data_IF_614460452970
#
_entry.id   IF_614460452970
#
_cell.length_a   1.000
_cell.length_b   1.000
_cell.length_c   1.000
_cell.angle_alpha   90.00
_cell.angle_beta   90.00
_cell.angle_gamma   90.00
#
_symmetry.space_group_name_H-M   'P 1'
#
loop_
_entity.id
_entity.type
_entity.pdbx_description
1 polymer ?
#
# COMPACT_ATOMS: atom_id res chain seq x y z
N UNK A 1 -58.20 56.73 -49.40
CA UNK A 1 -57.76 57.14 -50.88
C UNK A 1 -55.88 57.04 -51.29
N UNK A 2 -55.50 56.33 -52.10
CA UNK A 2 -54.34 56.36 -53.15
C UNK A 2 -52.92 55.90 -52.37
N UNK A 3 -52.80 55.03 -52.19
CA UNK A 3 -51.61 54.20 -52.52
C UNK A 3 -50.44 55.07 -53.22
N UNK A 4 -48.95 54.98 -52.56
CA UNK A 4 -47.90 55.38 -53.23
C UNK A 4 -46.78 54.15 -52.89
N UNK A 5 -46.32 53.29 -53.59
CA UNK A 5 -45.53 52.24 -53.55
C UNK A 5 -44.04 52.85 -54.05
N UNK A 6 -42.98 52.99 -53.14
CA UNK A 6 -41.80 52.96 -53.54
C UNK A 6 -40.95 52.37 -53.31
N UNK A 7 -40.75 51.27 -54.32
CA UNK A 7 -39.53 50.09 -54.42
C UNK A 7 -38.35 50.91 -54.10
N UNK A 8 -37.47 50.28 -53.58
CA UNK A 8 -36.45 50.77 -52.75
C UNK A 8 -35.34 49.72 -53.00
N UNK A 9 -34.98 49.36 -54.05
CA UNK A 9 -34.01 47.63 -54.83
C UNK A 9 -32.86 48.13 -53.80
N UNK A 10 -32.80 47.23 -52.79
CA UNK A 10 -31.19 46.84 -51.89
C UNK A 10 -30.61 45.82 -52.33
N UNK A 11 -29.28 46.28 -52.59
CA UNK A 11 -28.17 44.98 -53.54
C UNK A 11 -28.01 44.25 -52.18
N UNK A 12 -27.82 43.05 -52.61
CA UNK A 12 -27.34 42.23 -51.66
C UNK A 12 -25.91 42.30 -51.71
N UNK A 13 -24.86 42.43 -50.84
CA UNK A 13 -23.64 41.86 -50.61
C UNK A 13 -23.87 40.89 -49.44
N UNK A 14 -23.10 39.79 -50.44
CA UNK A 14 -23.09 38.08 -50.12
C UNK A 14 -21.21 38.69 -49.41
N UNK A 15 -21.55 38.75 -47.67
CA UNK A 15 -20.90 38.70 -46.79
C UNK A 15 -20.23 36.65 -46.33
N UNK A 16 -19.21 36.96 -46.77
CA UNK A 16 -18.79 35.14 -46.61
C UNK A 16 -18.86 35.05 -45.58
N UNK A 17 -19.28 34.40 -43.89
CA UNK A 17 -18.64 33.97 -43.35
C UNK A 17 -16.95 33.42 -42.77
N UNK A 18 -16.27 33.33 -42.49
CA UNK A 18 -15.17 33.07 -42.32
C UNK A 18 -14.94 31.98 -41.23
N UNK A 19 -15.48 30.81 -41.19
CA UNK A 19 -15.01 30.01 -40.56
C UNK A 19 -14.29 29.41 -39.59
N UNK A 20 -14.22 30.11 -38.72
CA UNK A 20 -13.01 30.48 -37.47
C UNK A 20 -13.21 28.84 -37.12
N UNK A 21 -12.04 27.84 -37.36
CA UNK A 21 -12.35 26.44 -36.57
C UNK A 21 -11.68 26.36 -35.32
N UNK A 22 -12.37 26.89 -34.33
CA UNK A 22 -11.69 26.26 -32.78
C UNK A 22 -11.64 25.35 -32.80
N UNK A 23 -9.93 24.68 -33.07
CA UNK A 23 -9.94 23.58 -32.64
C UNK A 23 -9.72 23.74 -30.87
N UNK A 24 -10.93 22.84 -30.33
CA UNK A 24 -10.84 22.13 -29.28
C UNK A 24 -10.19 21.16 -28.47
N UNK A 25 -8.77 21.39 -28.34
CA UNK A 25 -7.35 20.79 -27.79
C UNK A 25 -8.55 19.75 -26.42
N UNK A 26 -9.17 19.05 -26.62
CA UNK A 26 -10.10 17.95 -26.09
C UNK A 26 -9.10 17.55 -25.41
N UNK A 27 -8.17 17.78 -24.06
CA UNK A 27 -7.63 17.98 -22.60
C UNK A 27 -8.02 16.41 -21.93
N UNK A 28 -7.70 14.96 -22.69
CA UNK A 28 -8.72 13.52 -22.13
C UNK A 28 -7.70 13.80 -20.98
N UNK A 29 -8.32 14.20 -19.69
CA UNK A 29 -7.98 13.34 -18.63
C UNK A 29 -8.03 12.28 -18.65
N UNK A 30 -6.90 11.14 -18.99
CA UNK A 30 -6.71 10.27 -18.69
C UNK A 30 -6.40 9.83 -17.10
N UNK A 31 -7.72 9.63 -16.76
CA UNK A 31 -7.53 9.33 -15.39
C UNK A 31 -6.59 7.32 -15.70
N UNK A 32 -5.10 8.04 -15.35
CA UNK A 32 -4.86 6.82 -15.12
C UNK A 32 -4.74 6.56 -13.36
N UNK A 33 -5.96 5.22 -13.63
CA UNK A 33 -5.98 4.80 -12.07
C UNK A 33 -4.95 4.25 -12.02
N UNK A 34 -3.99 5.19 -10.94
CA UNK A 34 -2.79 4.95 -10.78
C UNK A 34 -2.53 3.59 -9.84
N UNK A 35 -2.25 2.51 -9.93
CA UNK A 35 -1.35 1.50 -9.28
C UNK A 35 -0.44 2.62 -8.18
N UNK A 36 -0.59 2.98 -7.30
CA UNK A 36 0.35 3.70 -6.39
C UNK A 36 1.37 3.04 -6.43
N UNK A 37 3.00 3.14 -6.85
CA UNK A 37 4.46 2.96 -6.92
C UNK A 37 4.75 2.95 -5.55
N UNK A 38 3.80 4.54 -4.79
CA UNK A 38 4.48 4.56 -3.36
C UNK A 38 3.88 3.43 -3.02
N UNK A 39 2.82 2.54 -2.24
CA UNK A 39 2.81 1.83 -1.57
C UNK A 39 3.72 0.59 -1.66
N UNK A 40 4.37 0.66 -2.64
CA UNK A 40 5.63 -0.83 -2.90
C UNK A 40 6.38 -0.06 -2.60
N UNK A 41 6.50 1.35 -2.61
CA UNK A 41 8.31 1.66 -2.14
C UNK A 41 8.06 2.14 0.13
N UNK A 42 6.97 1.83 0.37
CA UNK A 42 7.23 2.21 1.94
C UNK A 42 7.74 1.03 2.66
N UNK A 43 7.40 0.07 2.17
CA UNK A 43 8.23 -1.23 2.78
C UNK A 43 8.92 -1.77 2.39
N UNK A 44 9.34 -1.57 1.11
CA UNK A 44 10.41 -2.16 0.17
C UNK A 44 11.89 -1.66 0.75
N UNK A 45 12.59 -2.81 1.26
CA UNK A 45 14.08 -2.41 1.57
C UNK A 45 14.46 -2.29 3.12
N UNK A 46 13.09 -1.84 3.95
CA UNK A 46 13.26 -1.84 4.84
C UNK A 46 12.69 -2.43 5.69
N UNK A 47 14.03 -2.75 7.13
CA UNK A 47 13.53 -4.07 8.41
C UNK A 47 12.85 -3.55 9.54
N UNK A 48 12.54 -4.53 10.01
CA UNK A 48 11.42 -4.25 11.60
C UNK A 48 11.88 -5.23 12.52
N UNK A 49 11.72 -4.77 13.76
CA UNK A 49 11.61 -5.47 15.25
C UNK A 49 10.38 -5.66 15.92
N UNK A 50 10.15 -6.32 16.54
CA UNK A 50 8.73 -6.75 17.05
C UNK A 50 8.70 -5.61 18.18
N UNK A 51 7.96 -5.05 18.37
CA UNK A 51 7.75 -3.98 19.87
C UNK A 51 6.39 -5.27 20.79
N UNK A 52 5.52 -5.61 20.35
CA UNK A 52 4.55 -6.22 20.88
C UNK A 52 3.37 -6.64 19.74
N UNK A 53 3.09 -7.66 20.12
CA UNK A 53 1.95 -8.65 19.71
C UNK A 53 0.58 -8.15 20.51
N UNK A 54 -0.30 -8.07 19.57
CA UNK A 54 -1.50 -7.94 20.40
C UNK A 54 -2.46 -9.27 19.64
N UNK A 55 -3.07 -10.74 20.15
CA UNK A 55 -3.84 -11.69 19.88
C UNK A 55 -5.32 -11.16 19.47
N UNK A 56 -6.04 -12.09 18.72
CA UNK A 56 -7.49 -11.66 18.55
C UNK A 56 -8.31 -11.82 19.88
N UNK A 57 -7.87 -12.56 20.90
CA UNK A 57 -8.14 -12.76 21.69
C UNK A 57 -8.02 -11.30 23.12
N UNK A 58 -7.61 -10.11 22.73
CA UNK A 58 -6.75 -9.21 23.13
C UNK A 58 -5.33 -8.97 24.43
N UNK A 59 -5.30 -10.54 24.10
CA UNK A 59 -3.83 -10.77 25.06
C UNK A 59 -2.21 -10.00 24.27
N UNK A 60 -1.83 -8.98 25.40
CA UNK A 60 -0.69 -8.62 24.99
C UNK A 60 0.44 -9.01 24.92
N UNK A 61 1.05 -9.72 24.06
CA UNK A 61 2.43 -10.43 24.17
C UNK A 61 3.54 -9.35 23.91
N UNK A 62 4.82 -9.22 25.14
CA UNK A 62 5.92 -8.67 24.36
C UNK A 62 7.18 -9.53 24.38
N UNK A 63 7.90 -9.36 23.31
CA UNK A 63 8.94 -10.29 23.46
C UNK A 63 10.03 -9.80 24.72
N UNK A 64 10.99 -10.78 25.16
CA UNK A 64 12.03 -10.30 26.06
C UNK A 64 13.07 -9.65 25.00
N UNK A 65 12.98 -9.80 23.73
CA UNK A 65 14.41 -9.40 23.07
C UNK A 65 13.33 -9.18 21.83
N UNK A 66 13.38 -8.27 21.43
CA UNK A 66 12.91 -7.79 20.17
C UNK A 66 13.63 -8.19 19.11
N UNK A 67 15.30 -8.13 19.38
CA UNK A 67 15.77 -8.57 18.27
C UNK A 67 15.50 -10.25 17.31
N UNK A 68 15.14 -10.86 18.08
CA UNK A 68 15.05 -12.09 17.45
C UNK A 68 13.31 -12.30 16.79
N UNK A 69 13.06 -11.38 17.13
CA UNK A 69 11.91 -11.25 16.20
C UNK A 69 11.57 -9.95 15.02
N UNK A 70 11.99 -10.42 14.13
CA UNK A 70 11.96 -9.53 12.71
C UNK A 70 11.89 -9.95 11.51
N UNK A 71 11.22 -8.86 10.73
CA UNK A 71 11.27 -9.23 9.52
C UNK A 71 11.62 -7.95 8.63
N UNK A 72 12.03 -8.64 7.42
CA UNK A 72 12.97 -7.31 5.99
C UNK A 72 12.06 -8.07 5.05
N UNK A 73 11.88 -6.75 4.40
CA UNK A 73 10.69 -6.61 3.28
C UNK A 73 11.40 -6.22 2.08
N UNK A 74 12.41 -7.10 1.23
CA UNK A 74 13.15 -6.88 0.11
C UNK A 74 12.61 -6.37 -1.02
N UNK A 75 13.42 -5.47 -1.71
CA UNK A 75 13.07 -4.50 -2.94
C UNK A 75 12.44 -5.53 -4.28
N UNK A 76 12.78 -6.78 -3.98
CA UNK A 76 12.61 -7.55 -4.95
C UNK A 76 11.66 -8.31 -4.90
N UNK A 77 10.84 -8.19 -3.33
CA UNK A 77 9.29 -8.92 -3.60
C UNK A 77 9.42 -10.27 -2.49
N UNK A 78 10.82 -10.02 -2.08
CA UNK A 78 11.29 -11.15 -1.12
C UNK A 78 10.98 -10.43 0.14
N UNK A 79 10.69 -11.23 1.09
CA UNK A 79 10.36 -11.29 2.55
C UNK A 79 10.98 -12.37 3.51
N UNK A 80 11.66 -12.14 4.61
CA UNK A 80 12.24 -13.19 5.32
C UNK A 80 11.97 -12.45 6.55
N UNK A 81 12.10 -13.50 7.64
CA UNK A 81 11.79 -13.12 8.84
C UNK A 81 12.54 -13.97 10.20
N UNK A 82 12.75 -13.38 11.28
CA UNK A 82 13.41 -14.19 12.57
C UNK A 82 12.04 -14.65 13.40
N UNK A 83 11.88 -15.38 13.81
CA UNK A 83 11.16 -15.75 14.63
C UNK A 83 11.46 -16.53 16.11
N UNK A 84 12.04 -16.32 16.95
CA UNK A 84 12.88 -16.62 17.80
C UNK A 84 14.18 -17.35 17.08
N UNK A 85 14.08 -18.66 17.28
CA UNK A 85 15.20 -19.56 17.17
C UNK A 85 14.82 -20.20 15.74
N UNK A 86 13.75 -19.75 15.34
CA UNK A 86 13.41 -20.22 13.84
C UNK A 86 13.62 -18.79 12.71
N UNK A 87 13.53 -19.63 11.04
CA UNK A 87 13.59 -18.58 10.32
C UNK A 87 13.11 -19.09 9.15
N UNK A 88 12.48 -17.51 8.51
CA UNK A 88 11.31 -18.29 7.01
C UNK A 88 11.69 -16.99 5.84
N UNK A 89 11.03 -17.35 4.77
CA UNK A 89 11.15 -16.45 3.96
C UNK A 89 9.84 -16.80 2.68
N UNK A 90 9.23 -15.76 2.04
CA UNK A 90 8.39 -15.58 1.32
C UNK A 90 8.23 -14.98 0.69
N UNK A 91 7.41 -14.52 -0.17
CA UNK A 91 6.92 -12.99 -1.17
C UNK A 91 6.15 -12.74 -0.61
N UNK A 92 5.97 -10.86 -0.61
CA UNK A 92 5.34 -9.92 -0.44
C UNK A 92 4.91 -9.44 -1.23
N UNK A 93 4.02 -8.65 -1.39
CA UNK A 93 2.86 -7.24 -2.56
C UNK A 93 1.68 -6.82 -1.82
N UNK A 94 2.10 -5.45 -2.32
CA UNK A 94 1.16 -4.30 -1.82
C UNK A 94 0.11 -4.03 -3.20
N UNK A 95 -0.85 -4.48 -3.86
CA UNK A 95 -1.38 -4.05 -4.67
C UNK A 95 -1.77 -3.09 -4.52
N UNK A 96 -2.29 -2.62 -3.24
CA UNK A 96 -3.48 -1.34 -3.16
C UNK A 96 -2.46 -0.11 -1.58
N UNK A 97 -2.48 0.51 -1.28
CA UNK A 97 -2.36 1.38 -0.16
C UNK A 97 -2.60 0.82 1.02
N UNK A 98 -1.69 0.51 2.29
CA UNK A 98 -2.17 -0.40 3.55
C UNK A 98 -2.56 -1.57 3.28
N UNK A 99 -2.62 -2.65 2.30
CA UNK A 99 -3.11 -3.82 1.95
C UNK A 99 -1.66 -4.77 2.10
N UNK A 100 -1.70 -5.59 2.52
CA UNK A 100 -0.19 -6.54 2.08
C UNK A 100 -0.97 -8.06 2.20
N UNK A 101 0.18 -8.42 1.01
CA UNK A 101 -0.04 -10.05 0.82
C UNK A 101 1.44 -10.38 1.08
N UNK A 102 1.18 -11.75 2.11
CA UNK A 102 2.31 -12.36 1.89
C UNK A 102 2.21 -13.91 0.92
N UNK A 103 3.30 -14.51 0.53
CA UNK A 103 2.41 -15.78 -0.29
C UNK A 103 3.17 -16.78 1.25
N UNK A 104 3.28 -18.16 0.34
CA UNK A 104 3.46 -19.27 1.10
C UNK A 104 4.82 -19.33 1.73
N UNK A 105 4.61 -19.47 3.64
CA UNK A 105 6.56 -19.24 4.15
C UNK A 105 6.96 -20.63 4.03
N UNK A 106 7.88 -20.75 3.61
CA UNK A 106 9.22 -21.58 4.50
C UNK A 106 9.32 -21.14 5.63
N UNK A 107 9.79 -22.39 6.46
CA UNK A 107 10.56 -21.80 7.86
C UNK A 107 10.91 -22.60 8.29
N UNK A 108 12.15 -22.99 9.13
CA UNK A 108 12.83 -23.49 10.11
C UNK A 108 11.81 -24.12 11.18
N UNK A 109 12.26 -24.93 11.88
CA UNK A 109 11.04 -25.60 12.38
C UNK A 109 12.01 -25.99 14.20
N UNK A 110 12.77 -25.66 14.29
CA UNK A 110 13.48 -25.58 15.94
C UNK A 110 12.55 -25.51 16.98
N UNK A 111 12.61 -26.40 17.73
CA UNK A 111 12.04 -26.03 18.95
C UNK A 111 12.54 -24.83 19.87
N UNK A 112 12.01 -24.04 20.17
CA UNK A 112 12.09 -22.43 20.81
C UNK A 112 12.59 -23.07 22.44
N UNK A 113 12.83 -22.16 23.30
CA UNK A 113 13.26 -22.51 24.37
C UNK A 113 11.53 -21.60 25.04
N UNK A 114 11.39 -22.29 26.16
CA UNK A 114 10.06 -22.03 27.25
C UNK A 114 10.10 -20.12 26.59
N UNK A 115 8.74 -19.73 26.71
CA UNK A 115 8.30 -18.19 26.99
C UNK A 115 8.78 -17.48 25.08
N UNK A 116 9.06 -18.45 24.52
CA UNK A 116 9.10 -17.97 22.76
C UNK A 116 7.68 -17.47 22.89
N UNK A 117 7.71 -16.47 21.81
CA UNK A 117 6.42 -16.29 20.99
C UNK A 117 6.10 -16.93 20.02
N UNK A 118 6.38 -17.65 19.58
CA UNK A 118 7.41 -18.33 18.12
C UNK A 118 5.86 -18.98 17.40
N UNK A 119 5.23 -19.72 18.28
CA UNK A 119 3.83 -20.20 18.08
C UNK A 119 2.68 -19.51 17.53
N UNK A 120 2.67 -18.27 18.56
CA UNK A 120 1.50 -17.93 18.38
C UNK A 120 2.04 -16.48 17.30
N UNK A 121 2.88 -15.99 17.38
CA UNK A 121 3.57 -15.13 15.68
C UNK A 121 3.08 -15.76 14.21
N UNK A 122 3.35 -17.18 14.72
CA UNK A 122 3.32 -18.05 13.14
C UNK A 122 1.85 -18.35 13.04
N UNK A 123 1.14 -18.47 13.82
CA UNK A 123 -0.25 -18.87 13.63
C UNK A 123 -0.99 -17.65 13.24
N UNK A 124 -0.50 -16.48 13.87
CA UNK A 124 -1.50 -15.60 13.58
C UNK A 124 -1.05 -14.91 12.33
N UNK A 125 0.58 -15.05 11.74
CA UNK A 125 1.24 -14.41 11.48
C UNK A 125 0.42 -14.33 9.73
N UNK A 126 0.18 -15.86 9.60
CA UNK A 126 -0.55 -16.32 8.45
C UNK A 126 -2.11 -15.43 7.87
N UNK A 127 -2.84 -14.39 8.81
CA UNK A 127 -3.94 -14.03 8.50
C UNK A 127 -3.37 -12.22 8.30
N UNK A 128 -2.40 -11.96 8.18
CA UNK A 128 -2.07 -10.79 8.10
C UNK A 128 -2.36 -9.95 6.58
N UNK A 129 -3.51 -9.28 6.47
CA UNK A 129 -3.58 -9.02 4.96
C UNK A 129 -3.77 -6.91 4.51
N UNK A 130 -3.28 -6.18 6.07
CA UNK A 130 -2.97 -5.15 6.01
C UNK A 130 -1.44 -3.98 7.22
N UNK A 131 -1.52 -3.21 6.72
CA UNK A 131 -0.58 -2.43 7.14
C UNK A 131 -0.67 -0.90 7.03
N UNK A 132 0.13 -0.47 8.18
CA UNK A 132 -0.14 1.09 8.35
C UNK A 132 1.43 1.56 8.91
N UNK A 133 2.00 2.69 8.63
CA UNK A 133 3.22 3.03 9.50
C UNK A 133 2.59 4.20 9.84
N UNK A 134 3.05 4.32 11.52
CA UNK A 134 2.29 5.67 12.39
C UNK A 134 3.64 5.86 13.59
N UNK A 135 4.07 6.99 13.41
CA UNK A 135 5.11 7.91 14.42
C UNK A 135 6.26 6.52 14.42
N UNK A 136 6.75 6.22 12.97
CA UNK A 136 7.38 5.77 13.09
C UNK A 136 7.65 4.21 13.09
N UNK A 137 6.39 3.70 13.34
CA UNK A 137 5.97 2.38 13.76
C UNK A 137 5.75 1.34 12.45
N UNK A 138 5.90 0.55 12.68
CA UNK A 138 4.88 -0.15 11.22
C UNK A 138 3.69 -1.35 12.22
N UNK A 139 2.66 -1.49 12.02
CA UNK A 139 1.91 -1.98 11.94
C UNK A 139 0.89 -3.13 10.98
N UNK A 140 0.72 -4.12 11.78
CA UNK A 140 0.63 -5.53 10.84
C UNK A 140 -0.41 -5.90 11.49
N UNK A 141 -1.66 -6.00 10.43
CA UNK A 141 -3.10 -6.41 11.06
C UNK A 141 -3.50 -7.19 10.28
N UNK A 142 -4.36 -8.61 10.86
CA UNK A 142 -4.85 -9.33 10.29
C UNK A 142 -6.53 -8.98 9.92
N UNK A 143 -7.35 -10.13 9.31
CA UNK A 143 -8.33 -9.85 8.85
C UNK A 143 -9.40 -10.14 9.99
N UNK A 144 -8.96 -11.09 10.83
CA UNK A 144 -9.46 -11.57 12.50
C UNK A 144 -9.79 -10.21 13.18
N UNK A 145 -10.77 -9.88 13.99
CA UNK A 145 -10.99 -8.56 14.84
C UNK A 145 -9.91 -8.61 15.96
N UNK A 146 -9.13 -7.53 16.15
CA UNK A 146 -8.35 -7.12 17.09
C UNK A 146 -6.71 -7.48 16.88
N UNK A 147 -6.35 -8.42 16.44
CA UNK A 147 -4.71 -9.15 16.54
C UNK A 147 -3.62 -7.81 15.76
N UNK A 148 -3.17 -7.69 16.02
CA UNK A 148 -1.83 -6.82 15.52
C UNK A 148 -0.64 -6.91 16.12
N UNK A 149 0.48 -6.73 15.39
CA UNK A 149 2.01 -6.39 15.67
C UNK A 149 2.41 -5.15 15.24
N UNK A 150 2.83 -4.89 16.52
CA UNK A 150 3.57 -3.54 16.44
C UNK A 150 5.45 -3.27 16.67
N UNK A 151 5.72 -2.99 15.56
CA UNK A 151 7.42 -3.10 14.99
C UNK A 151 7.66 -1.50 14.37
N UNK A 152 9.02 -1.67 15.72
CA UNK A 152 9.94 -0.54 15.32
C UNK A 152 10.87 -0.53 14.64
N UNK A 153 11.68 0.49 13.60
CA UNK A 153 12.49 0.21 13.07
C UNK A 153 14.26 -0.69 13.26
N UNK A 154 14.62 -1.71 12.67
CA UNK A 154 15.20 -2.42 12.83
C UNK A 154 16.78 -1.41 12.22
N UNK A 155 17.37 -0.56 13.13
CA UNK A 155 18.27 0.22 12.92
C UNK A 155 19.88 -0.69 12.55
N UNK A 156 20.55 -0.41 10.87
CA UNK A 156 21.15 -1.51 10.47
C UNK A 156 22.21 -1.25 11.72
N UNK A 157 23.30 -1.97 12.52
CA UNK A 157 24.67 -1.90 13.02
C UNK A 157 25.48 -1.40 12.19
N UNK A 158 25.91 -0.10 11.83
CA UNK A 158 26.70 0.50 11.16
C UNK A 158 27.90 -0.37 12.07
N UNK A 159 28.33 -0.74 10.84
CA UNK A 159 29.85 -1.69 10.64
C UNK A 159 31.09 -0.28 10.73
#
# INVERSE_FOLDING_TARGET
MRTNFIRVMLTLAAVAPLMIASATTGSELTFAVGLNPSAMNELAGTSWKLVKFQGGDETTSVPDDGSKYTITFGRNGRVTARVDCNRGSSTWRSPRANELHFGSWSMTRAKCSPGSLHDKIVTEGANVRSYSIKNGHLFLSGMSAGGFYELEPLTPRRR
#
